data_IF_136324587466
#
_entry.id   IF_136324587466
#
_cell.length_a   1.000
_cell.length_b   1.000
_cell.length_c   1.000
_cell.angle_alpha   90.00
_cell.angle_beta   90.00
_cell.angle_gamma   90.00
#
_symmetry.space_group_name_H-M   'P 1'
#
loop_
_entity.id
_entity.type
_entity.pdbx_description
1 polymer ?
2 polymer ?
3 water ?
#
# COMPACT_ATOMS: atom_id res chain seq x y z
N UNK A 2 13.93 -15.46 11.70
CA UNK A 2 13.71 -15.71 10.28
C UNK A 2 14.68 -14.93 9.40
N UNK A 3 14.77 -15.36 8.13
CA UNK A 3 15.74 -14.83 7.19
C UNK A 3 15.40 -13.41 6.72
N UNK A 4 16.43 -12.61 6.41
CA UNK A 4 16.20 -11.29 5.84
C UNK A 4 15.73 -11.38 4.40
N UNK A 5 15.08 -10.32 3.91
CA UNK A 5 14.58 -10.29 2.55
C UNK A 5 14.70 -8.88 1.98
N UNK A 6 14.89 -8.78 0.67
CA UNK A 6 14.92 -7.49 0.00
C UNK A 6 13.50 -7.01 -0.25
N UNK A 7 13.23 -5.75 0.08
CA UNK A 7 11.89 -5.19 -0.09
C UNK A 7 11.97 -3.76 -0.60
N UNK A 8 10.85 -3.29 -1.14
CA UNK A 8 10.57 -1.86 -1.28
C UNK A 8 9.50 -1.52 -0.27
N UNK A 9 9.61 -0.35 0.36
CA UNK A 9 8.48 0.19 1.10
C UNK A 9 7.60 0.89 0.08
N UNK A 10 6.37 0.39 -0.10
CA UNK A 10 5.51 0.84 -1.20
C UNK A 10 4.40 1.82 -0.83
N UNK A 11 4.10 1.92 0.45
CA UNK A 11 3.15 2.92 0.95
C UNK A 11 3.37 3.10 2.44
N UNK A 12 3.06 4.29 2.95
CA UNK A 12 3.26 4.58 4.36
C UNK A 12 2.03 5.28 4.94
N UNK A 13 1.50 4.76 6.04
CA UNK A 13 0.59 5.53 6.87
C UNK A 13 1.34 6.16 8.05
N UNK A 14 2.18 5.35 8.72
CA UNK A 14 3.04 5.81 9.81
C UNK A 14 4.18 4.80 10.02
N UNK A 15 5.14 5.09 10.92
CA UNK A 15 6.16 4.07 11.16
C UNK A 15 5.61 2.72 11.67
N UNK A 16 4.42 2.74 12.27
CA UNK A 16 3.81 1.50 12.77
C UNK A 16 2.65 1.01 11.88
N UNK A 17 2.55 1.58 10.68
CA UNK A 17 1.63 1.06 9.66
C UNK A 17 2.11 1.44 8.27
N UNK A 18 2.85 0.54 7.64
CA UNK A 18 3.31 0.74 6.27
C UNK A 18 3.27 -0.59 5.54
N UNK A 19 3.54 -0.55 4.24
CA UNK A 19 3.45 -1.74 3.42
C UNK A 19 4.75 -1.95 2.70
N UNK A 20 5.14 -3.21 2.56
CA UNK A 20 6.29 -3.55 1.75
C UNK A 20 5.91 -4.48 0.59
N UNK A 21 6.74 -4.45 -0.45
CA UNK A 21 6.69 -5.42 -1.54
C UNK A 21 7.98 -6.21 -1.53
N UNK A 22 7.87 -7.53 -1.70
CA UNK A 22 9.07 -8.35 -1.80
C UNK A 22 9.68 -8.28 -3.19
N UNK A 23 10.98 -8.05 -3.22
CA UNK A 23 11.75 -7.98 -4.45
C UNK A 23 12.11 -9.38 -4.92
N UNK A 24 11.95 -9.64 -6.20
CA UNK A 24 12.22 -10.98 -6.71
C UNK A 24 11.37 -11.26 -7.91
N UNK A 25 11.12 -12.54 -8.22
CA UNK A 25 10.30 -12.89 -9.38
C UNK A 25 8.96 -12.16 -9.29
N UNK A 26 8.42 -12.10 -8.08
CA UNK A 26 7.09 -11.53 -7.87
C UNK A 26 7.09 -10.03 -8.13
N UNK A 27 8.16 -9.32 -7.81
CA UNK A 27 8.18 -7.88 -8.08
C UNK A 27 8.37 -7.60 -9.57
N UNK A 28 9.07 -8.49 -10.27
CA UNK A 28 9.22 -8.32 -11.70
C UNK A 28 7.88 -8.52 -12.38
N UNK A 29 7.20 -9.59 -11.97
CA UNK A 29 5.86 -9.91 -12.46
C UNK A 29 4.85 -8.82 -12.17
N UNK A 30 4.93 -8.21 -10.98
CA UNK A 30 4.08 -7.06 -10.67
C UNK A 30 4.32 -5.92 -11.67
N UNK A 31 5.58 -5.58 -11.91
CA UNK A 31 5.91 -4.47 -12.79
C UNK A 31 5.37 -4.74 -14.19
N UNK A 32 5.50 -5.99 -14.63
CA UNK A 32 4.98 -6.36 -15.95
C UNK A 32 3.46 -6.23 -15.98
N UNK A 33 2.79 -6.68 -14.93
CA UNK A 33 1.33 -6.61 -14.82
C UNK A 33 0.85 -5.17 -14.82
N UNK A 34 1.54 -4.28 -14.11
CA UNK A 34 1.19 -2.86 -14.12
C UNK A 34 1.26 -2.32 -15.56
N UNK A 35 2.32 -2.69 -16.26
CA UNK A 35 2.47 -2.28 -17.65
C UNK A 35 1.33 -2.85 -18.51
N UNK A 36 1.07 -4.14 -18.38
CA UNK A 36 0.04 -4.78 -19.20
C UNK A 36 -1.37 -4.26 -18.88
N UNK A 37 -1.66 -4.08 -17.58
CA UNK A 37 -2.96 -3.56 -17.21
C UNK A 37 -3.13 -2.13 -17.71
N UNK A 38 -2.07 -1.34 -17.64
CA UNK A 38 -2.15 0.04 -18.09
C UNK A 38 -2.33 0.09 -19.60
N UNK A 39 -1.63 -0.80 -20.32
CA UNK A 39 -1.78 -0.90 -21.77
C UNK A 39 -3.22 -1.29 -22.12
N UNK A 40 -3.72 -2.32 -21.47
CA UNK A 40 -5.06 -2.87 -21.75
C UNK A 40 -6.20 -1.91 -21.45
N UNK A 41 -6.25 -1.39 -20.23
CA UNK A 41 -7.38 -0.57 -19.79
C UNK A 41 -7.29 0.86 -20.29
N UNK A 42 -6.25 1.17 -21.04
CA UNK A 42 -6.15 2.52 -21.57
C UNK A 42 -7.06 2.66 -22.78
N UNK A 43 -7.45 1.53 -23.36
CA UNK A 43 -8.40 1.45 -24.47
C UNK A 43 -9.87 1.39 -24.04
N UNK A 44 -10.70 2.31 -24.56
CA UNK A 44 -12.13 2.33 -24.22
C UNK A 44 -12.84 1.05 -24.66
N UNK A 45 -12.42 0.49 -25.80
CA UNK A 45 -12.93 -0.81 -26.25
C UNK A 45 -12.68 -1.92 -25.23
N UNK A 46 -11.48 -1.98 -24.68
CA UNK A 46 -11.23 -2.95 -23.63
C UNK A 46 -12.04 -2.63 -22.36
N UNK A 47 -12.15 -1.36 -22.02
CA UNK A 47 -12.87 -1.00 -20.80
C UNK A 47 -14.34 -1.39 -20.90
N UNK A 48 -14.91 -1.31 -22.09
CA UNK A 48 -16.30 -1.68 -22.29
C UNK A 48 -16.53 -3.19 -22.11
N UNK A 49 -15.47 -4.00 -22.30
CA UNK A 49 -15.62 -5.42 -22.03
C UNK A 49 -15.78 -5.69 -20.52
N UNK A 50 -15.49 -4.66 -19.71
CA UNK A 50 -15.35 -4.80 -18.26
C UNK A 50 -16.07 -3.68 -17.50
N UNK A 51 -17.17 -3.16 -18.05
CA UNK A 51 -17.87 -2.06 -17.37
C UNK A 51 -18.40 -2.50 -16.00
N UNK A 52 -18.18 -1.64 -15.01
CA UNK A 52 -18.54 -1.90 -13.63
C UNK A 52 -20.00 -1.59 -13.41
N UNK A 53 -20.74 -2.53 -12.83
CA UNK A 53 -22.13 -2.31 -12.45
C UNK A 53 -22.38 -2.80 -11.04
N UNK A 54 -23.15 -2.03 -10.26
CA UNK A 54 -23.50 -2.36 -8.88
C UNK A 54 -22.33 -2.94 -8.09
N UNK A 55 -21.30 -2.12 -7.86
CA UNK A 55 -20.13 -2.61 -7.12
C UNK A 55 -20.46 -2.96 -5.66
N UNK A 56 -19.61 -3.76 -5.03
CA UNK A 56 -19.87 -4.20 -3.66
C UNK A 56 -18.57 -4.28 -2.87
N UNK A 57 -18.70 -4.15 -1.56
CA UNK A 57 -17.56 -4.19 -0.66
C UNK A 57 -16.93 -5.59 -0.72
N UNK A 58 -15.62 -5.62 -0.94
CA UNK A 58 -14.87 -6.86 -1.06
C UNK A 58 -14.48 -7.20 -2.49
N UNK A 59 -15.17 -6.58 -3.45
CA UNK A 59 -14.90 -6.80 -4.86
C UNK A 59 -13.50 -6.38 -5.25
N UNK A 60 -12.82 -7.21 -6.05
CA UNK A 60 -11.51 -6.87 -6.60
C UNK A 60 -11.65 -6.32 -8.02
N UNK A 61 -11.17 -5.10 -8.22
CA UNK A 61 -11.39 -4.37 -9.46
C UNK A 61 -10.09 -3.82 -10.06
N UNK A 62 -10.20 -3.22 -11.24
CA UNK A 62 -9.13 -2.45 -11.84
C UNK A 62 -9.44 -0.97 -11.66
N UNK A 63 -8.46 -0.17 -11.30
CA UNK A 63 -8.73 1.26 -11.10
C UNK A 63 -7.55 2.14 -11.48
N UNK A 64 -7.83 3.33 -12.00
CA UNK A 64 -6.79 4.31 -12.30
C UNK A 64 -6.22 4.98 -11.05
N UNK A 65 -4.90 5.00 -10.95
CA UNK A 65 -4.25 5.69 -9.85
C UNK A 65 -3.98 7.10 -10.32
N UNK A 66 -4.53 8.06 -9.59
CA UNK A 66 -4.59 9.46 -10.01
C UNK A 66 -3.20 10.03 -10.31
N UNK A 67 -2.21 9.58 -9.56
CA UNK A 67 -0.91 10.24 -9.55
C UNK A 67 0.12 9.70 -10.54
N UNK A 68 -0.23 8.68 -11.32
CA UNK A 68 0.61 8.27 -12.42
C UNK A 68 -0.21 7.81 -13.62
N UNK A 69 -1.54 7.85 -13.47
CA UNK A 69 -2.50 7.44 -14.50
C UNK A 69 -2.23 6.06 -15.08
N UNK A 70 -1.71 5.16 -14.24
CA UNK A 70 -1.58 3.78 -14.59
C UNK A 70 -2.68 2.99 -13.89
N UNK A 71 -2.88 1.76 -14.31
CA UNK A 71 -3.97 0.94 -13.82
C UNK A 71 -3.48 -0.07 -12.81
N UNK A 72 -4.21 -0.22 -11.71
CA UNK A 72 -3.81 -1.07 -10.58
C UNK A 72 -4.94 -1.97 -10.08
N UNK A 73 -4.59 -3.07 -9.45
CA UNK A 73 -5.57 -3.89 -8.78
C UNK A 73 -6.01 -3.23 -7.47
N UNK A 74 -7.30 -3.26 -7.19
CA UNK A 74 -7.80 -2.62 -5.97
C UNK A 74 -8.93 -3.41 -5.35
N UNK A 75 -9.05 -3.28 -4.04
CA UNK A 75 -10.15 -3.90 -3.31
C UNK A 75 -11.11 -2.82 -2.87
N UNK A 76 -12.40 -3.01 -3.11
CA UNK A 76 -13.38 -2.05 -2.60
C UNK A 76 -13.59 -2.29 -1.10
N UNK A 77 -13.23 -1.33 -0.27
CA UNK A 77 -13.34 -1.53 1.15
C UNK A 77 -14.55 -0.78 1.71
N UNK A 78 -15.02 0.24 1.01
CA UNK A 78 -16.27 0.88 1.43
C UNK A 78 -16.92 1.57 0.23
N UNK A 79 -18.23 1.79 0.34
CA UNK A 79 -19.01 2.47 -0.68
C UNK A 79 -19.97 3.44 0.00
N UNK A 80 -20.03 4.70 -0.43
CA UNK A 80 -20.90 5.65 0.24
C UNK A 80 -21.53 6.60 -0.76
N UNK A 81 -22.64 7.26 -0.38
CA UNK A 81 -23.27 8.15 -1.36
C UNK A 81 -22.41 9.37 -1.67
N UNK A 82 -22.39 9.77 -2.93
CA UNK A 82 -21.79 11.05 -3.28
C UNK A 82 -22.73 12.13 -2.77
N UNK A 83 -22.21 13.08 -2.01
CA UNK A 83 -23.08 14.07 -1.40
C UNK A 83 -23.47 15.23 -2.32
N UNK A 84 -23.03 15.20 -3.57
CA UNK A 84 -23.52 16.15 -4.58
C UNK A 84 -24.50 15.45 -5.50
N UNK A 85 -24.11 14.24 -5.90
CA UNK A 85 -24.94 13.37 -6.70
C UNK A 85 -25.39 12.20 -5.86
N UNK A 86 -26.56 12.30 -5.23
CA UNK A 86 -27.11 11.12 -4.56
C UNK A 86 -27.25 9.96 -5.55
N UNK A 87 -27.24 10.34 -6.83
CA UNK A 87 -27.26 9.44 -7.97
C UNK A 87 -26.05 8.53 -8.02
N UNK A 88 -24.96 8.98 -7.41
CA UNK A 88 -23.69 8.32 -7.59
C UNK A 88 -23.11 7.90 -6.26
N UNK A 89 -22.00 7.19 -6.32
CA UNK A 89 -21.35 6.72 -5.13
C UNK A 89 -19.90 7.15 -5.14
N UNK A 90 -19.31 7.22 -3.96
CA UNK A 90 -17.87 7.37 -3.79
C UNK A 90 -17.32 6.06 -3.25
N UNK A 91 -16.22 5.60 -3.85
CA UNK A 91 -15.66 4.29 -3.50
C UNK A 91 -14.35 4.46 -2.74
N UNK A 92 -14.23 3.73 -1.64
CA UNK A 92 -12.96 3.66 -0.86
C UNK A 92 -12.19 2.43 -1.37
N UNK A 93 -11.04 2.68 -2.00
CA UNK A 93 -10.22 1.61 -2.59
C UNK A 93 -8.95 1.39 -1.83
N UNK A 94 -8.59 0.13 -1.66
CA UNK A 94 -7.31 -0.29 -1.11
C UNK A 94 -6.54 -0.92 -2.27
N UNK A 95 -5.39 -0.35 -2.64
CA UNK A 95 -4.59 -0.87 -3.74
C UNK A 95 -3.74 -2.08 -3.28
N UNK A 96 -4.21 -3.26 -3.65
CA UNK A 96 -3.74 -4.50 -3.03
C UNK A 96 -2.26 -4.79 -3.27
N UNK A 97 -1.68 -4.22 -4.31
CA UNK A 97 -0.26 -4.49 -4.57
C UNK A 97 0.72 -3.46 -4.02
N UNK A 98 0.19 -2.34 -3.53
CA UNK A 98 1.00 -1.23 -3.03
C UNK A 98 0.70 -0.84 -1.58
N UNK A 99 -0.57 -0.91 -1.17
CA UNK A 99 -0.94 -0.75 0.23
C UNK A 99 -1.62 0.56 0.55
N UNK A 100 -1.57 1.51 -0.38
CA UNK A 100 -2.21 2.81 -0.16
C UNK A 100 -3.71 2.72 -0.42
N UNK A 101 -4.43 3.71 0.09
CA UNK A 101 -5.86 3.81 -0.14
C UNK A 101 -6.23 5.13 -0.78
N UNK A 102 -7.26 5.11 -1.62
CA UNK A 102 -7.74 6.34 -2.26
C UNK A 102 -9.25 6.30 -2.38
N UNK A 103 -9.91 7.46 -2.26
CA UNK A 103 -11.32 7.55 -2.61
C UNK A 103 -11.41 7.85 -4.09
N UNK A 104 -12.38 7.26 -4.76
CA UNK A 104 -12.40 7.35 -6.21
C UNK A 104 -13.84 7.35 -6.74
N UNK A 105 -14.03 7.90 -7.92
CA UNK A 105 -15.29 7.80 -8.63
C UNK A 105 -15.40 6.45 -9.31
N UNK A 106 -16.60 5.85 -9.31
CA UNK A 106 -16.84 4.60 -10.05
C UNK A 106 -16.48 4.71 -11.54
N UNK A 107 -16.47 5.92 -12.09
CA UNK A 107 -16.15 6.11 -13.50
C UNK A 107 -14.72 5.69 -13.81
N UNK A 108 -13.89 5.64 -12.78
CA UNK A 108 -12.48 5.31 -12.97
C UNK A 108 -12.16 3.88 -12.55
N UNK A 109 -13.20 3.07 -12.48
CA UNK A 109 -13.06 1.66 -12.10
C UNK A 109 -13.58 0.74 -13.19
N UNK A 110 -12.95 -0.42 -13.34
CA UNK A 110 -13.44 -1.44 -14.24
C UNK A 110 -13.41 -2.78 -13.52
N UNK A 111 -14.19 -3.73 -14.04
CA UNK A 111 -14.02 -5.11 -13.61
C UNK A 111 -12.60 -5.57 -13.97
N UNK A 112 -12.04 -6.47 -13.17
CA UNK A 112 -10.70 -6.98 -13.42
C UNK A 112 -10.74 -8.22 -14.31
N UNK A 113 -10.00 -8.15 -15.42
CA UNK A 113 -9.87 -9.29 -16.33
C UNK A 113 -9.30 -10.45 -15.52
N UNK A 114 -9.94 -11.60 -15.66
CA UNK A 114 -9.72 -12.73 -14.76
C UNK A 114 -8.26 -13.15 -14.62
N UNK A 115 -7.49 -13.07 -15.70
CA UNK A 115 -6.09 -13.51 -15.63
C UNK A 115 -5.17 -12.54 -14.88
N UNK A 116 -5.66 -11.35 -14.55
CA UNK A 116 -4.90 -10.40 -13.73
C UNK A 116 -5.00 -10.73 -12.25
N UNK A 117 -5.83 -11.71 -11.92
CA UNK A 117 -5.94 -12.22 -10.55
C UNK A 117 -4.90 -13.28 -10.17
N UNK A 118 -4.08 -13.67 -11.14
CA UNK A 118 -3.14 -14.78 -10.93
C UNK A 118 -2.08 -14.46 -9.87
N UNK A 119 -1.47 -13.29 -9.98
CA UNK A 119 -0.41 -12.88 -9.08
C UNK A 119 -0.98 -12.62 -7.69
N UNK A 120 -0.31 -13.13 -6.65
CA UNK A 120 -0.80 -12.90 -5.30
C UNK A 120 -0.68 -11.42 -4.95
N UNK A 121 -1.54 -10.93 -4.07
CA UNK A 121 -1.51 -9.51 -3.71
C UNK A 121 -0.15 -9.16 -3.13
N UNK A 122 0.50 -8.11 -3.64
CA UNK A 122 1.91 -7.89 -3.35
C UNK A 122 2.23 -7.05 -2.10
N UNK A 123 1.30 -6.24 -1.63
CA UNK A 123 1.61 -5.39 -0.49
C UNK A 123 1.37 -6.13 0.82
N UNK A 124 2.39 -6.08 1.67
CA UNK A 124 2.34 -6.72 2.98
C UNK A 124 2.38 -5.63 4.06
N UNK A 125 1.33 -5.57 4.88
CA UNK A 125 1.23 -4.57 5.95
C UNK A 125 2.18 -4.94 7.08
N UNK A 126 2.96 -3.95 7.54
CA UNK A 126 4.00 -4.10 8.57
C UNK A 126 3.97 -3.01 9.61
N UNK A 127 4.64 -3.25 10.73
CA UNK A 127 5.00 -2.15 11.61
C UNK A 127 6.49 -2.22 11.88
N UNK A 128 7.07 -1.08 12.23
CA UNK A 128 8.50 -1.02 12.54
C UNK A 128 8.68 -1.49 13.98
N UNK A 129 9.42 -2.58 14.16
CA UNK A 129 9.63 -3.13 15.49
C UNK A 129 10.45 -2.19 16.37
N UNK A 130 10.19 -2.28 17.67
CA UNK A 130 11.04 -1.69 18.70
C UNK A 130 10.96 -0.16 18.77
N UNK A 131 9.89 0.42 18.23
CA UNK A 131 9.69 1.86 18.32
C UNK A 131 8.30 2.25 18.79
N UNK A 132 8.20 3.42 19.38
CA UNK A 132 6.91 4.02 19.72
C UNK A 132 6.99 5.52 19.56
N UNK A 133 5.82 6.16 19.48
CA UNK A 133 5.76 7.58 19.20
C UNK A 133 6.37 8.41 20.31
N UNK A 134 6.92 9.56 19.93
CA UNK A 134 7.43 10.52 20.93
C UNK A 134 6.26 11.19 21.66
N UNK A 135 5.05 10.99 21.16
CA UNK A 135 3.83 11.42 21.84
C UNK A 135 3.26 10.29 22.68
N UNK A 141 -0.54 8.08 18.23
CA UNK A 141 -0.37 9.16 17.25
C UNK A 141 1.11 9.52 17.03
N UNK A 142 1.52 9.58 15.77
CA UNK A 142 2.87 10.02 15.41
C UNK A 142 2.88 11.48 14.97
N UNK A 143 3.90 12.23 15.40
CA UNK A 143 4.12 13.56 14.82
C UNK A 143 4.32 13.49 13.32
N UNK A 144 3.87 14.50 12.58
CA UNK A 144 4.06 14.54 11.14
C UNK A 144 5.54 14.47 10.79
N UNK A 145 6.38 15.08 11.63
CA UNK A 145 7.81 15.10 11.39
C UNK A 145 8.39 13.69 11.44
N UNK A 146 7.84 12.86 12.32
CA UNK A 146 8.27 11.46 12.44
C UNK A 146 7.84 10.65 11.23
N UNK A 147 6.61 10.86 10.78
CA UNK A 147 6.12 10.19 9.57
C UNK A 147 6.97 10.59 8.38
N UNK A 148 7.27 11.89 8.27
CA UNK A 148 8.10 12.41 7.19
C UNK A 148 9.51 11.81 7.22
N UNK A 149 10.08 11.71 8.42
CA UNK A 149 11.42 11.17 8.54
C UNK A 149 11.42 9.74 8.06
N UNK A 150 10.43 8.96 8.49
CA UNK A 150 10.33 7.55 8.07
C UNK A 150 10.14 7.41 6.56
N UNK A 151 9.30 8.26 5.99
CA UNK A 151 9.14 8.30 4.54
C UNK A 151 10.46 8.63 3.84
N UNK A 152 11.24 9.52 4.44
CA UNK A 152 12.52 9.92 3.87
C UNK A 152 13.55 8.78 3.95
N UNK A 153 13.61 8.11 5.09
CA UNK A 153 14.58 7.04 5.29
C UNK A 153 14.27 5.80 4.45
N UNK A 154 12.99 5.54 4.20
CA UNK A 154 12.61 4.37 3.42
C UNK A 154 12.56 4.70 1.93
N UNK A 155 12.53 6.00 1.63
CA UNK A 155 12.33 6.52 0.29
C UNK A 155 11.14 5.84 -0.38
N UNK A 156 10.03 5.77 0.36
CA UNK A 156 8.80 5.17 -0.14
C UNK A 156 8.39 5.70 -1.52
N UNK A 157 8.01 4.77 -2.41
CA UNK A 157 7.52 5.02 -3.76
C UNK A 157 8.64 5.35 -4.74
N UNK A 158 9.89 5.28 -4.27
CA UNK A 158 11.03 5.59 -5.15
C UNK A 158 11.94 4.40 -5.40
N UNK A 159 11.43 3.19 -5.19
CA UNK A 159 12.15 1.96 -5.54
C UNK A 159 13.50 1.84 -4.85
N UNK A 160 13.56 2.19 -3.56
CA UNK A 160 14.77 2.00 -2.80
C UNK A 160 14.75 0.63 -2.14
N UNK A 161 15.77 -0.17 -2.44
CA UNK A 161 15.89 -1.50 -1.86
C UNK A 161 16.26 -1.38 -0.38
N UNK A 162 15.53 -2.10 0.47
CA UNK A 162 15.88 -2.18 1.89
C UNK A 162 15.97 -3.65 2.22
N UNK A 163 16.63 -3.97 3.32
CA UNK A 163 16.63 -5.32 3.83
C UNK A 163 15.70 -5.39 5.02
N UNK A 164 14.73 -6.29 4.98
CA UNK A 164 13.76 -6.40 6.07
C UNK A 164 13.92 -7.75 6.75
N UNK A 165 13.61 -7.79 8.02
CA UNK A 165 13.60 -9.04 8.76
C UNK A 165 12.43 -8.99 9.71
N UNK A 166 11.58 -10.03 9.67
CA UNK A 166 10.50 -10.13 10.63
C UNK A 166 11.08 -10.58 11.97
N UNK A 167 10.82 -9.80 13.03
CA UNK A 167 11.38 -10.12 14.34
C UNK A 167 10.33 -10.30 15.43
N UNK A 168 9.08 -9.95 15.13
CA UNK A 168 7.98 -10.06 16.08
C UNK A 168 6.64 -10.00 15.35
N UNK A 169 5.56 -10.26 16.09
CA UNK A 169 4.19 -10.05 15.59
C UNK A 169 3.38 -9.36 16.67
N UNK A 170 2.38 -8.59 16.26
CA UNK A 170 1.39 -8.13 17.23
C UNK A 170 -0.01 -8.20 16.62
N UNK A 171 -1.01 -8.25 17.47
CA UNK A 171 -2.38 -8.31 17.00
C UNK A 171 -2.74 -6.94 16.41
N UNK A 172 -3.50 -6.94 15.33
CA UNK A 172 -3.95 -5.70 14.72
C UNK A 172 -4.80 -4.87 15.68
N UNK A 173 -4.51 -3.56 15.76
CA UNK A 173 -5.28 -2.62 16.59
C UNK A 173 -6.74 -2.61 16.17
N UNK A 174 -7.63 -2.13 17.03
CA UNK A 174 -9.06 -2.26 16.77
C UNK A 174 -9.51 -1.46 15.56
N UNK A 175 -10.23 -2.12 14.65
CA UNK A 175 -10.72 -1.50 13.42
C UNK A 175 -11.66 -0.34 13.77
N UNK A 176 -11.26 0.85 13.34
CA UNK A 176 -12.01 2.07 13.58
C UNK A 176 -12.71 2.53 12.30
N UNK A 177 -12.27 1.95 11.19
CA UNK A 177 -12.78 2.29 9.87
C UNK A 177 -13.16 1.01 9.11
N UNK A 178 -13.67 1.15 7.90
CA UNK A 178 -13.77 0.01 7.01
C UNK A 178 -12.35 -0.38 6.60
N UNK A 179 -12.03 -1.67 6.59
CA UNK A 179 -10.70 -2.13 6.17
C UNK A 179 -10.76 -3.29 5.19
N UNK A 180 -9.59 -3.60 4.63
CA UNK A 180 -9.41 -4.73 3.71
C UNK A 180 -9.81 -6.07 4.33
N UNK A 181 -10.26 -6.99 3.48
CA UNK A 181 -10.70 -8.31 3.94
C UNK A 181 -9.57 -9.06 4.62
N UNK A 182 -8.34 -8.83 4.16
CA UNK A 182 -7.19 -9.53 4.72
C UNK A 182 -6.88 -8.99 6.12
N UNK A 183 -7.13 -7.70 6.32
CA UNK A 183 -6.77 -7.05 7.59
C UNK A 183 -7.85 -7.23 8.66
N UNK A 184 -8.70 -8.23 8.48
CA UNK A 184 -9.78 -8.53 9.41
C UNK A 184 -10.13 -10.01 9.42
N UNK A 187 -5.29 -12.30 11.35
CA UNK A 187 -3.88 -12.35 10.99
C UNK A 187 -3.10 -11.27 11.74
N UNK A 188 -2.02 -11.68 12.42
CA UNK A 188 -1.21 -10.68 13.12
C UNK A 188 -0.46 -9.78 12.16
N UNK A 189 0.05 -8.69 12.70
CA UNK A 189 0.89 -7.76 11.97
C UNK A 189 2.35 -8.12 12.19
N UNK A 190 3.12 -8.32 11.11
CA UNK A 190 4.56 -8.55 11.30
C UNK A 190 5.28 -7.27 11.68
N UNK A 191 6.14 -7.37 12.69
CA UNK A 191 7.02 -6.28 13.07
C UNK A 191 8.39 -6.53 12.50
N UNK A 192 8.93 -5.54 11.80
CA UNK A 192 10.16 -5.74 11.05
C UNK A 192 11.29 -4.83 11.46
N UNK A 193 12.50 -5.33 11.29
CA UNK A 193 13.69 -4.48 11.22
C UNK A 193 13.91 -4.09 9.76
N UNK A 194 14.23 -2.81 9.54
CA UNK A 194 14.54 -2.31 8.21
C UNK A 194 15.92 -1.72 8.22
N UNK A 195 16.75 -2.10 7.25
CA UNK A 195 17.95 -1.31 7.10
C UNK A 195 18.28 -1.06 5.64
N UNK A 196 18.96 0.05 5.43
CA UNK A 196 19.32 0.51 4.11
C UNK A 196 20.75 0.10 3.82
N UNK A 197 20.97 -0.89 2.95
CA UNK A 197 22.33 -1.39 2.76
C UNK A 197 23.23 -0.38 2.09
N UNK A 198 22.65 0.70 1.56
CA UNK A 198 23.38 1.67 0.77
C UNK A 198 23.62 2.96 1.54
N UNK A 199 22.97 3.13 2.69
CA UNK A 199 23.31 4.27 3.51
C UNK A 199 24.53 3.82 4.29
N UNK A 200 25.46 4.72 4.50
CA UNK A 200 26.72 4.40 5.16
C UNK A 200 26.61 4.19 6.67
N UNK A 201 25.40 3.91 7.15
CA UNK A 201 25.21 3.75 8.60
C UNK A 201 25.06 2.30 9.02
N UNK A 202 25.64 1.95 10.17
CA UNK A 202 25.45 0.62 10.74
C UNK A 202 24.10 0.51 11.44
N UNK A 203 23.48 1.65 11.70
CA UNK A 203 22.18 1.68 12.37
C UNK A 203 21.06 1.28 11.42
N UNK A 204 20.16 0.41 11.87
CA UNK A 204 18.95 0.17 11.09
C UNK A 204 17.98 1.34 11.28
N UNK A 205 16.89 1.33 10.51
CA UNK A 205 16.03 2.52 10.44
C UNK A 205 15.36 2.87 11.77
N UNK A 206 14.95 1.86 12.53
CA UNK A 206 14.43 2.10 13.88
C UNK A 206 15.44 2.86 14.75
N UNK A 207 16.67 2.36 14.77
CA UNK A 207 17.72 2.95 15.59
C UNK A 207 18.05 4.37 15.13
N UNK A 208 18.03 4.59 13.82
CA UNK A 208 18.20 5.94 13.27
C UNK A 208 17.12 6.89 13.77
N UNK A 209 15.87 6.44 13.76
CA UNK A 209 14.77 7.26 14.27
C UNK A 209 14.89 7.57 15.75
N UNK A 210 15.23 6.56 16.55
CA UNK A 210 15.36 6.74 17.99
C UNK A 210 16.52 7.67 18.31
N UNK A 211 17.71 7.37 17.80
CA UNK A 211 18.91 8.15 18.12
C UNK A 211 18.87 9.57 17.56
N UNK A 212 17.90 9.85 16.70
CA UNK A 212 17.73 11.19 16.15
C UNK A 212 16.49 11.89 16.70
N UNK A 213 15.83 11.28 17.68
CA UNK A 213 14.72 11.91 18.36
C UNK A 213 13.35 11.91 17.66
N UNK A 214 13.21 11.08 16.63
CA UNK A 214 11.93 10.97 15.93
C UNK A 214 11.06 9.85 16.51
N UNK A 215 11.63 9.05 17.40
CA UNK A 215 10.91 7.94 18.03
C UNK A 215 11.51 7.58 19.39
N UNK A 216 10.74 6.83 20.18
CA UNK A 216 11.24 6.30 21.45
C UNK A 216 11.37 4.78 21.38
N UNK A 217 12.32 4.22 22.13
CA UNK A 217 12.45 2.76 22.22
C UNK A 217 11.25 2.14 22.92
N UNK A 218 10.85 0.93 22.50
CA UNK A 218 9.58 0.37 22.96
C UNK A 218 9.71 -0.41 24.26
N UNK B 1 -7.26 7.88 11.06
CA UNK B 1 -6.41 8.23 12.19
C UNK B 1 -5.02 7.65 11.99
N UNK B 2 -4.35 8.14 10.94
CA UNK B 2 -3.06 7.66 10.49
C UNK B 2 -3.12 6.17 10.13
N UNK B 3 -4.23 5.77 9.53
CA UNK B 3 -4.42 4.39 9.13
C UNK B 3 -4.49 4.16 7.62
N UNK B 4 -4.52 5.25 6.85
CA UNK B 4 -4.60 5.11 5.39
C UNK B 4 -3.23 5.28 4.76
N UNK B 5 -2.80 4.27 4.03
CA UNK B 5 -1.52 4.35 3.35
C UNK B 5 -1.52 5.35 2.22
N UNK B 6 -0.36 5.95 1.97
CA UNK B 6 -0.24 6.86 0.84
C UNK B 6 1.09 6.66 0.15
N UNK B 8 3.41 8.56 -3.25
CA UNK B 8 3.50 9.61 -4.27
C UNK B 8 4.77 9.42 -5.11
N UNK B 9 4.65 8.63 -6.18
CA UNK B 9 5.80 8.40 -7.06
C UNK B 9 6.24 9.65 -7.81
N UNK B 10 7.55 9.72 -8.09
CA UNK B 10 8.12 10.83 -8.85
C UNK B 10 7.71 10.72 -10.30
N UNK B 11 7.04 11.78 -10.80
CA UNK B 11 6.45 11.83 -12.14
C UNK B 11 5.36 10.79 -12.34
#
# INVERSE_FOLDING_TARGET
GSKPMEVYVSAVASPTKFWVQLIGPQSKKLASMVQEMTSYYSSAENRAKHVLTAPYVGQIVAAVFKFDEKWYRAEIVDIMPNQYNPKEQVIDLYFVDYGDSEYISPADICELRTDFLTLRFQAVECFLANVKSTIQTEPITWPKSSIAKFEELTEVAHWRKLIARVVTYKERPRATTAVSAAAKEGTPLPGVELFDPADNSELNIADLMITQGFALPLDDSYP
DQGRGRXRPLN
#
